data_IF_341005865452
#
_entry.id   IF_341005865452
#
_cell.length_a   1.000
_cell.length_b   1.000
_cell.length_c   1.000
_cell.angle_alpha   90.00
_cell.angle_beta   90.00
_cell.angle_gamma   90.00
#
_symmetry.space_group_name_H-M   'P 1'
#
loop_
_entity.id
_entity.type
_entity.pdbx_description
1 polymer ?
#
# COMPACT_ATOMS: atom_id res chain seq x y z
N UNK A 1 -15.38 -10.98 9.32
CA UNK A 1 -14.84 -11.28 9.95
C UNK A 1 -14.17 -10.88 11.80
N UNK A 2 -14.34 -11.51 12.90
CA UNK A 2 -14.18 -11.33 13.69
C UNK A 2 -12.47 -10.31 14.53
N UNK A 3 -13.09 -9.43 15.22
CA UNK A 3 -11.69 -8.48 15.72
C UNK A 3 -10.53 -9.70 15.65
N UNK A 4 -10.47 -10.81 16.56
CA UNK A 4 -9.28 -11.33 16.29
C UNK A 4 -8.78 -12.04 15.10
N UNK A 5 -9.56 -12.38 13.89
CA UNK A 5 -8.73 -12.82 12.83
C UNK A 5 -8.67 -11.82 12.09
N UNK A 6 -9.02 -10.44 11.98
CA UNK A 6 -8.91 -9.54 11.51
C UNK A 6 -7.19 -8.83 12.45
N UNK A 7 -7.49 -9.02 13.94
CA UNK A 7 -6.07 -8.69 14.06
C UNK A 7 -5.05 -9.74 13.73
N UNK A 8 -5.05 -10.72 13.77
CA UNK A 8 -4.04 -11.60 13.24
C UNK A 8 -3.61 -11.30 11.85
N UNK A 9 -4.72 -11.23 10.58
CA UNK A 9 -4.28 -10.61 9.44
C UNK A 9 -3.40 -9.35 9.26
N UNK A 10 -3.47 -8.35 9.79
CA UNK A 10 -3.09 -7.13 9.62
C UNK A 10 -1.38 -6.86 10.38
N UNK A 11 -1.24 -7.69 11.81
CA UNK A 11 0.01 -8.07 12.66
C UNK A 11 0.64 -9.40 12.20
N UNK A 12 0.27 -10.23 11.05
CA UNK A 12 1.23 -11.46 10.70
C UNK A 12 2.51 -10.79 10.14
N UNK A 13 4.13 -11.21 9.95
CA UNK A 13 4.91 -10.62 8.93
C UNK A 13 5.36 -9.55 9.67
N UNK A 14 4.99 -8.94 10.65
CA UNK A 14 5.12 -7.50 10.44
C UNK A 14 6.24 -7.41 11.74
N UNK A 15 7.71 -6.64 11.63
CA UNK A 15 8.71 -6.65 12.29
C UNK A 15 8.24 -5.57 13.21
N UNK A 16 7.52 -4.73 13.54
CA UNK A 16 6.93 -3.56 14.77
C UNK A 16 5.50 -3.33 14.34
N UNK A 17 4.70 -2.88 15.54
CA UNK A 17 3.69 -2.34 15.72
C UNK A 17 3.68 -1.66 16.72
N UNK A 18 3.25 -0.43 16.46
CA UNK A 18 2.97 0.71 17.67
C UNK A 18 1.96 1.66 17.65
N UNK A 19 0.82 1.62 18.63
CA UNK A 19 0.83 0.29 19.54
C UNK A 19 0.06 -0.90 18.99
N UNK A 20 0.28 -2.07 20.11
CA UNK A 20 -0.29 -3.38 19.49
C UNK A 20 -2.13 -3.03 20.19
N UNK A 21 -1.80 -2.57 21.33
CA UNK A 21 -3.09 -1.91 22.30
C UNK A 21 -4.41 -0.90 21.08
N UNK A 22 -3.37 0.26 20.74
CA UNK A 22 -4.15 1.22 19.82
C UNK A 22 -4.38 0.68 18.26
N UNK A 23 -4.03 -0.55 17.69
CA UNK A 23 -4.31 -1.12 17.38
C UNK A 23 -5.53 -1.66 17.04
N UNK A 24 -5.66 -2.63 18.19
CA UNK A 24 -6.94 -3.46 18.64
C UNK A 24 -7.77 -2.66 18.68
N UNK A 25 -7.69 -1.58 19.58
CA UNK A 25 -9.14 -1.15 19.58
C UNK A 25 -9.69 0.23 18.25
N UNK A 26 -8.69 0.18 17.49
CA UNK A 26 -8.96 0.82 16.05
C UNK A 26 -9.67 -0.39 15.61
N UNK A 27 -9.35 -1.81 15.56
CA UNK A 27 -9.92 -2.65 14.68
C UNK A 27 -11.39 -2.79 15.24
N UNK A 28 -11.55 -2.63 16.55
CA UNK A 28 -12.76 -2.89 17.79
C UNK A 28 -13.95 -1.92 17.35
N UNK A 29 -13.74 -0.48 17.12
CA UNK A 29 -14.46 0.91 16.60
C UNK A 29 -14.49 1.22 15.50
N UNK A 30 -13.55 0.69 14.68
CA UNK A 30 -13.82 1.13 13.20
C UNK A 30 -13.63 -0.42 12.36
N UNK A 31 -15.25 -0.36 11.49
CA UNK A 31 -15.32 -1.56 10.90
C UNK A 31 -14.14 -0.98 9.40
N UNK A 32 -13.86 0.32 9.02
CA UNK A 32 -13.29 0.53 8.04
C UNK A 32 -12.19 1.20 8.05
N UNK A 33 -10.71 1.14 8.93
CA UNK A 33 -9.75 1.87 9.11
C UNK A 33 -9.19 2.31 7.62
N UNK A 34 -8.94 3.73 7.55
CA UNK A 34 -7.91 3.73 6.48
C UNK A 34 -6.25 3.28 6.67
N UNK A 35 -5.50 2.82 5.91
CA UNK A 35 -4.33 2.53 5.63
C UNK A 35 -3.67 2.79 4.34
N UNK A 36 -2.48 3.35 4.27
CA UNK A 36 -1.71 3.18 3.21
C UNK A 36 -0.34 3.00 3.23
N UNK A 37 0.22 2.34 1.85
CA UNK A 37 1.51 2.54 1.63
C UNK A 37 2.21 3.32 0.61
N UNK A 38 3.26 4.63 0.73
CA UNK A 38 3.49 5.23 -0.14
C UNK A 38 4.66 4.70 -0.69
N UNK A 39 4.72 4.66 -2.43
CA UNK A 39 5.66 4.22 -2.79
C UNK A 39 6.27 5.70 -4.05
N UNK A 40 7.86 5.85 -4.40
CA UNK A 40 7.88 6.50 -5.12
C UNK A 40 8.24 5.94 -6.47
N UNK A 41 7.35 5.44 -7.52
CA UNK A 41 8.53 4.92 -8.92
C UNK A 41 9.15 5.23 -9.41
N UNK A 42 9.85 4.48 -9.45
CA UNK A 42 11.31 4.94 -10.24
C UNK A 42 11.83 3.96 -11.19
N UNK A 43 11.40 3.21 -11.68
CA UNK A 43 12.08 1.92 -12.25
C UNK A 43 11.38 0.84 -12.37
N UNK A 44 11.73 -0.54 -12.28
CA UNK A 44 11.74 -1.64 -11.94
C UNK A 44 10.72 -2.02 -10.22
N UNK A 45 9.99 -2.60 -10.92
CA UNK A 45 9.54 -3.00 -9.03
C UNK A 45 10.24 -4.07 -8.31
N UNK A 46 11.09 -4.26 -7.41
CA UNK A 46 11.65 -5.32 -7.27
C UNK A 46 10.72 -6.47 -6.28
N UNK A 47 10.75 -7.82 -6.25
CA UNK A 47 10.50 -8.88 -5.75
C UNK A 47 9.65 -8.42 -4.59
N UNK A 48 10.59 -7.89 -3.54
CA UNK A 48 10.40 -7.44 -2.17
C UNK A 48 9.10 -6.48 -2.32
N UNK A 49 9.15 -5.38 -3.07
CA UNK A 49 7.96 -4.57 -2.76
C UNK A 49 6.72 -5.37 -3.46
N UNK A 50 6.62 -6.19 -4.79
CA UNK A 50 5.77 -6.89 -5.10
C UNK A 50 5.09 -7.61 -4.28
N UNK A 51 6.22 -8.72 -3.65
CA UNK A 51 5.47 -10.17 -3.19
C UNK A 51 5.61 -9.59 -1.97
N UNK A 52 6.38 -9.32 -1.21
CA UNK A 52 6.52 -9.09 0.60
C UNK A 52 5.18 -7.96 0.81
N UNK A 53 5.37 -6.84 0.44
CA UNK A 53 4.89 -5.43 0.45
C UNK A 53 3.48 -5.55 -0.35
N UNK A 54 3.30 -6.41 -1.21
CA UNK A 54 2.12 -6.73 -2.07
C UNK A 54 1.28 -7.39 -1.20
N UNK A 55 1.50 -8.70 -0.55
CA UNK A 55 0.90 -9.58 0.21
C UNK A 55 0.72 -8.67 1.77
N UNK A 56 1.46 -7.95 1.90
CA UNK A 56 0.92 -7.28 3.48
C UNK A 56 -0.51 -6.21 2.86
N UNK A 57 -0.40 -5.53 1.81
CA UNK A 57 -1.59 -5.01 1.63
C UNK A 57 -2.54 -5.74 1.21
N UNK A 58 -2.71 -6.71 0.79
CA UNK A 58 -3.85 -7.95 0.37
C UNK A 58 -4.17 -7.58 1.63
N UNK A 59 -3.38 -8.44 2.90
CA UNK A 59 -3.29 -8.67 4.35
C UNK A 59 -4.49 -7.24 4.99
N UNK A 60 -4.25 -6.46 4.62
CA UNK A 60 -4.82 -5.08 5.21
C UNK A 60 -6.51 -4.75 4.55
N UNK A 61 -6.52 -5.01 2.92
CA UNK A 61 -7.41 -4.72 2.46
C UNK A 61 -8.66 -6.04 2.76
N UNK A 62 -7.74 -7.33 3.19
CA UNK A 62 -8.72 -8.83 3.14
C UNK A 62 -9.21 -8.03 4.64
N UNK A 63 -8.33 -7.83 5.27
CA UNK A 63 -9.02 -7.50 7.10
C UNK A 63 -10.10 -6.11 6.93
N UNK A 64 -10.63 -5.73 5.74
CA UNK A 64 -11.37 -4.53 5.67
C UNK A 64 -10.84 -3.08 5.78
N UNK A 65 -9.84 -2.64 5.73
CA UNK A 65 -9.02 -1.73 5.39
C UNK A 65 -9.61 -0.80 4.31
N UNK A 66 -9.87 0.36 4.18
CA UNK A 66 -9.75 1.90 2.85
C UNK A 66 -8.48 1.28 2.89
N UNK A 67 -7.96 0.92 2.24
CA UNK A 67 -6.42 0.72 2.11
C UNK A 67 -5.77 1.42 0.70
N UNK A 68 -5.15 1.99 0.62
CA UNK A 68 -4.21 2.66 -0.22
C UNK A 68 -3.06 2.69 -0.75
N UNK A 69 -3.04 2.43 -2.03
CA UNK A 69 -1.51 2.71 -2.91
C UNK A 69 -1.51 4.43 -3.07
N UNK A 70 -0.48 5.16 -2.26
CA UNK A 70 -0.03 5.93 -3.08
C UNK A 70 0.87 6.46 -3.42
N UNK A 71 0.64 6.55 -5.03
CA UNK A 71 1.72 6.87 -5.83
C UNK A 71 2.06 8.20 -6.24
N UNK A 72 3.62 8.46 -5.73
CA UNK A 72 4.27 9.26 -4.93
C UNK A 72 5.30 9.94 -6.16
N UNK A 73 4.90 10.22 -7.48
CA UNK A 73 5.65 11.09 -8.57
C UNK A 73 6.11 11.88 -8.20
N UNK A 74 5.26 12.80 -7.64
CA UNK A 74 5.98 13.92 -7.13
C UNK A 74 7.22 14.24 -6.45
N UNK A 75 6.83 13.27 -5.18
CA UNK A 75 8.06 13.23 -4.58
C UNK A 75 9.41 12.46 -5.29
N UNK A 76 8.89 11.36 -6.05
CA UNK A 76 10.13 11.04 -6.87
C UNK A 76 10.93 12.57 -7.77
N UNK A 77 10.26 13.10 -8.18
CA UNK A 77 10.41 14.30 -9.03
C UNK A 77 11.25 15.15 -8.14
N UNK A 78 10.87 16.19 -6.92
CA UNK A 78 11.33 16.44 -5.68
C UNK A 78 13.05 15.78 -5.58
N UNK A 79 12.75 14.55 -5.59
CA UNK A 79 14.24 13.21 -5.31
C UNK A 79 14.91 13.10 -6.45
N UNK A 80 14.19 13.90 -7.38
CA UNK A 80 15.10 14.04 -9.04
C UNK A 80 15.56 12.28 -9.54
N UNK A 81 14.36 11.58 -9.20
CA UNK A 81 14.30 10.31 -10.10
C UNK A 81 13.88 10.22 -11.31
N UNK A 82 14.74 9.07 -11.90
CA UNK A 82 14.23 9.41 -13.37
C UNK A 82 14.69 10.65 -13.61
N UNK A 83 15.66 10.99 -13.69
CA UNK A 83 16.30 12.06 -14.22
C UNK A 83 15.64 13.33 -14.46
N UNK A 84 14.30 13.61 -12.93
CA UNK A 84 13.60 14.73 -12.30
C UNK A 84 12.76 14.66 -14.04
N UNK A 85 12.33 13.93 -14.68
CA UNK A 85 11.11 13.95 -15.92
C UNK A 85 9.95 13.47 -14.91
N UNK A 86 8.90 14.18 -14.98
CA UNK A 86 7.90 13.86 -14.20
C UNK A 86 7.20 12.89 -15.06
N UNK A 87 7.34 13.23 -16.83
CA UNK A 87 6.41 12.15 -17.59
C UNK A 87 6.91 10.98 -17.03
N UNK A 88 8.45 10.52 -17.34
CA UNK A 88 8.86 9.30 -16.56
C UNK A 88 8.63 8.49 -15.18
N UNK A 89 8.35 9.79 -14.45
CA UNK A 89 7.60 9.36 -12.85
C UNK A 89 6.27 8.63 -13.14
N UNK A 90 5.54 9.34 -13.95
CA UNK A 90 4.33 9.17 -13.75
C UNK A 90 3.91 8.27 -14.83
N UNK A 91 5.23 7.35 -15.54
CA UNK A 91 4.68 6.20 -16.67
C UNK A 91 4.83 5.59 -15.24
N UNK A 92 6.35 4.95 -14.65
CA UNK A 92 6.78 4.17 -13.57
C UNK A 92 5.51 3.72 -12.60
N UNK A 93 4.82 5.08 -12.35
CA UNK A 93 3.70 4.87 -11.48
C UNK A 93 2.37 4.47 -12.09
N UNK A 94 2.44 4.29 -13.55
CA UNK A 94 1.05 3.42 -13.88
C UNK A 94 1.35 2.11 -14.03
N UNK A 95 3.06 1.80 -14.32
CA UNK A 95 3.61 0.32 -14.52
C UNK A 95 3.61 -0.10 -12.90
N UNK A 96 3.49 0.64 -12.15
CA UNK A 96 3.47 -0.15 -10.64
C UNK A 96 2.06 -0.62 -10.72
N UNK A 97 0.96 0.08 -10.79
CA UNK A 97 -0.14 0.19 -10.91
C UNK A 97 -0.53 -0.65 -11.33
N UNK A 98 -0.25 -1.46 -12.39
CA UNK A 98 -0.78 -2.36 -13.36
C UNK A 98 0.01 -3.98 -12.98
N UNK A 99 1.50 -3.80 -12.00
CA UNK A 99 1.73 -4.55 -11.19
C UNK A 99 0.91 -5.34 -9.97
N UNK A 100 0.90 -4.76 -9.12
CA UNK A 100 -0.22 -4.59 -7.92
C UNK A 100 -1.08 -5.29 -8.07
N UNK A 101 -1.76 -4.59 -9.28
CA UNK A 101 -3.22 -4.89 -9.76
C UNK A 101 -2.88 -6.16 -10.21
N UNK A 102 -2.49 -6.83 -11.24
CA UNK A 102 -2.28 -8.31 -11.54
C UNK A 102 -1.77 -9.01 -10.14
N UNK A 103 -1.09 -8.45 -9.37
CA UNK A 103 -1.12 -9.25 -8.04
C UNK A 103 -2.25 -9.63 -7.16
N UNK A 104 -3.35 -9.09 -7.73
CA UNK A 104 -4.25 -8.98 -7.00
C UNK A 104 -5.12 -7.70 -6.24
N UNK A 105 -4.42 -6.50 -6.26
CA UNK A 105 -4.77 -5.64 -5.57
C UNK A 105 -5.34 -4.84 -6.47
N UNK A 106 -6.50 -5.33 -7.23
CA UNK A 106 -7.25 -3.97 -8.07
C UNK A 106 -8.04 -3.04 -7.66
N UNK A 107 -8.37 -1.75 -8.23
CA UNK A 107 -9.13 -1.38 -8.29
C UNK A 107 -10.56 -1.83 -7.41
N UNK A 108 -11.48 -0.81 -6.63
CA UNK A 108 -12.32 -1.42 -5.74
C UNK A 108 -11.80 -2.76 -4.57
N UNK A 109 -10.77 -3.29 -4.68
CA UNK A 109 -10.03 -4.01 -3.66
C UNK A 109 -9.23 -2.92 -2.50
N UNK A 110 -8.51 -1.95 -3.77
CA UNK A 110 -7.98 -0.97 -2.97
C UNK A 110 -8.12 0.19 -3.41
N UNK A 111 -7.68 1.38 -2.68
CA UNK A 111 -7.65 2.63 -3.84
C UNK A 111 -6.00 2.91 -4.89
N UNK A 112 -5.92 3.23 -6.05
CA UNK A 112 -4.85 3.96 -6.09
C UNK A 112 -4.80 5.71 -5.74
N UNK A 113 -4.54 6.02 -5.36
CA UNK A 113 -3.93 7.58 -4.95
C UNK A 113 -2.88 8.28 -5.81
N UNK A 114 -3.48 9.44 -6.50
CA UNK A 114 -1.93 9.75 -7.36
C UNK A 114 -1.42 11.39 -6.39
N UNK A 115 0.16 11.16 -6.25
CA UNK A 115 0.10 12.62 -6.20
C UNK A 115 -0.60 13.51 -6.56
N UNK A 116 -0.47 13.95 -7.88
CA UNK A 116 -0.65 14.87 -8.85
C UNK A 116 -2.42 14.99 -8.63
#
# INVERSE_FOLDING_TARGET
MDTETRLQLVTRNLQEIITKNELRNLLETNQHPRGYVGFEPSGLMHAGTGLIVGQKMRDYADAGFHFIIYLAEWHGWINNKMGGVLENLSTAAGFFKDLFTALGLSEGKIEYLWAS
#
